data_IF_347699968193
#
_entry.id   IF_347699968193
#
_cell.length_a   1.000
_cell.length_b   1.000
_cell.length_c   1.000
_cell.angle_alpha   90.00
_cell.angle_beta   90.00
_cell.angle_gamma   90.00
#
_symmetry.space_group_name_H-M   'P 1'
#
loop_
_entity.id
_entity.type
_entity.pdbx_description
1 polymer ?
#
# COMPACT_ATOMS: atom_id res chain seq x y z
N UNK A 1 -3.72 -25.83 4.69
CA UNK A 1 -3.95 -24.30 4.12
C UNK A 1 -2.76 -23.54 4.39
N UNK A 2 -2.22 -23.05 3.11
CA UNK A 2 -0.85 -22.62 2.60
C UNK A 2 -0.37 -23.50 1.13
N UNK A 3 -0.66 -23.51 0.15
CA UNK A 3 -0.17 -24.14 -0.95
C UNK A 3 0.30 -23.36 -1.54
N UNK A 4 0.46 -21.85 -1.87
CA UNK A 4 0.53 -20.76 -2.05
C UNK A 4 2.11 -20.17 -1.83
N UNK A 5 2.04 -20.38 0.16
CA UNK A 5 3.35 -19.66 0.27
C UNK A 5 4.50 -19.90 -0.66
N UNK A 6 5.26 -20.83 -0.78
CA UNK A 6 6.33 -20.80 -0.98
C UNK A 6 6.14 -20.36 -2.60
N UNK A 7 5.04 -20.10 -3.96
CA UNK A 7 4.74 -19.38 -4.54
C UNK A 7 5.62 -18.06 -4.41
N UNK A 8 4.78 -17.42 -3.52
CA UNK A 8 4.89 -15.75 -3.10
C UNK A 8 6.18 -15.47 -2.83
N UNK A 9 6.78 -16.67 -2.06
CA UNK A 9 8.06 -16.60 -1.45
C UNK A 9 9.51 -16.69 -2.56
N UNK A 10 8.93 -17.43 -3.79
CA UNK A 10 9.38 -17.58 -4.95
C UNK A 10 10.05 -16.39 -5.90
N UNK A 11 8.17 -15.55 -6.12
CA UNK A 11 8.42 -14.70 -6.47
C UNK A 11 8.90 -13.32 -6.53
N UNK A 12 9.10 -13.34 -4.71
CA UNK A 12 9.54 -12.47 -4.08
C UNK A 12 11.54 -11.86 -4.28
N UNK A 13 11.85 -13.42 -3.80
CA UNK A 13 13.26 -13.50 -4.29
C UNK A 13 13.82 -13.32 -5.36
N UNK A 14 12.90 -13.64 -6.43
CA UNK A 14 13.15 -13.04 -8.23
C UNK A 14 12.54 -12.32 -8.24
N UNK A 15 11.93 -11.11 -7.24
CA UNK A 15 11.81 -9.62 -7.81
C UNK A 15 10.80 -9.99 -8.85
N UNK A 16 10.17 -10.67 -8.72
CA UNK A 16 8.88 -10.71 -9.88
C UNK A 16 7.32 -10.77 -9.57
N UNK A 17 6.59 -9.76 -9.95
CA UNK A 17 5.54 -9.36 -10.09
C UNK A 17 4.27 -10.59 -10.51
N UNK A 18 4.60 -11.96 -10.95
CA UNK A 18 4.04 -13.20 -11.24
C UNK A 18 4.19 -13.96 -10.13
N UNK A 19 3.04 -14.65 -9.51
CA UNK A 19 3.04 -15.76 -8.78
C UNK A 19 2.67 -16.66 -9.03
N UNK A 20 3.02 -17.43 -9.58
CA UNK A 20 2.40 -19.16 -10.03
C UNK A 20 1.09 -19.71 -8.98
N UNK A 21 0.27 -20.28 -9.72
CA UNK A 21 -0.66 -20.71 -9.98
C UNK A 21 -2.06 -19.70 -9.03
N UNK A 22 -1.42 -18.41 -8.89
CA UNK A 22 -2.16 -17.43 -8.60
C UNK A 22 -2.91 -16.14 -9.41
N UNK A 23 -4.48 -16.01 -9.43
CA UNK A 23 -4.84 -15.30 -10.54
C UNK A 23 -4.38 -13.63 -10.39
N UNK A 24 -3.77 -12.86 -11.58
CA UNK A 24 -3.90 -11.66 -10.95
C UNK A 24 -4.44 -10.80 -10.50
N UNK A 25 -6.19 -10.70 -10.63
CA UNK A 25 -7.20 -10.57 -10.09
C UNK A 25 -7.24 -10.57 -8.44
N UNK A 26 -6.66 -11.98 -7.87
CA UNK A 26 -6.34 -12.39 -6.56
C UNK A 26 -5.22 -10.82 -6.16
N UNK A 27 -4.10 -11.32 -6.66
CA UNK A 27 -2.97 -10.06 -6.40
C UNK A 27 -3.56 -8.24 -6.60
N UNK A 28 -4.31 -8.39 -7.76
CA UNK A 28 -5.00 -6.94 -7.68
C UNK A 28 -5.85 -6.66 -6.49
N UNK A 29 -6.65 -7.33 -6.25
CA UNK A 29 -7.46 -6.88 -4.82
C UNK A 29 -6.57 -7.10 -4.07
N UNK A 30 -5.65 -8.04 -3.50
CA UNK A 30 -4.83 -7.74 -2.52
C UNK A 30 -4.13 -6.64 -2.27
N UNK A 31 -3.46 -5.78 -3.80
CA UNK A 31 -2.66 -4.56 -3.47
C UNK A 31 -3.71 -3.55 -3.09
N UNK A 32 -5.15 -3.06 -3.74
CA UNK A 32 -5.59 -2.56 -3.37
C UNK A 32 -6.02 -2.56 -1.77
N UNK A 33 -6.97 -3.31 -1.77
CA UNK A 33 -7.10 -3.62 -0.09
C UNK A 33 -5.77 -3.38 0.70
N UNK A 34 -4.80 -4.46 0.69
CA UNK A 34 -4.04 -4.68 2.07
C UNK A 34 -2.90 -3.51 2.12
N UNK A 35 -2.56 -2.79 0.54
CA UNK A 35 -1.56 -2.17 0.55
C UNK A 35 -1.87 -0.68 0.41
N UNK A 36 -0.91 0.37 0.87
CA UNK A 36 -1.16 1.60 0.17
C UNK A 36 0.61 1.60 -1.30
N UNK A 37 -0.16 1.84 -2.54
CA UNK A 37 0.96 0.83 -3.82
C UNK A 37 0.42 2.41 -4.92
N UNK A 38 1.18 2.60 -5.52
CA UNK A 38 1.00 3.85 -6.40
C UNK A 38 1.78 5.02 -6.58
N UNK A 39 2.12 5.92 -7.14
CA UNK A 39 3.18 7.27 -7.57
C UNK A 39 2.68 8.26 -6.88
N UNK A 40 3.09 9.20 -7.22
CA UNK A 40 2.80 10.39 -6.09
C UNK A 40 1.21 11.28 -6.99
N UNK A 41 0.82 10.50 -8.27
CA UNK A 41 -0.29 10.92 -9.27
C UNK A 41 -1.39 10.11 -8.42
N UNK A 42 -1.32 8.99 -7.39
CA UNK A 42 -2.35 8.33 -6.76
C UNK A 42 -2.80 8.70 -5.08
N UNK A 43 -1.55 9.94 -5.09
CA UNK A 43 -2.06 10.33 -3.59
C UNK A 43 -3.51 10.48 -3.04
N UNK A 44 -4.38 10.93 -3.74
CA UNK A 44 -6.02 11.43 -3.47
C UNK A 44 -7.06 10.33 -3.15
N UNK A 45 -6.42 9.00 -4.41
CA UNK A 45 -6.69 7.80 -3.94
C UNK A 45 -6.75 7.58 -2.61
N UNK A 46 -5.39 7.66 -2.53
CA UNK A 46 -4.73 6.81 -0.74
C UNK A 46 -4.98 8.07 -0.10
N UNK A 47 -5.55 8.99 0.06
CA UNK A 47 -6.76 9.99 0.65
C UNK A 47 -7.96 9.02 1.07
N UNK A 48 -8.59 8.81 0.38
CA UNK A 48 -9.83 8.44 -0.07
C UNK A 48 -9.83 7.16 1.17
N UNK A 49 -8.64 6.50 0.93
CA UNK A 49 -8.63 5.04 1.85
C UNK A 49 -8.36 5.77 3.07
N UNK A 50 -7.60 6.31 3.44
CA UNK A 50 -7.43 7.22 5.17
C UNK A 50 -8.85 7.27 5.42
N UNK A 51 -9.37 8.46 4.60
CA UNK A 51 -10.87 8.78 4.93
C UNK A 51 -11.76 7.13 5.50
N UNK A 52 -12.01 6.34 4.35
CA UNK A 52 -12.59 4.89 4.95
C UNK A 52 -12.32 4.76 6.19
N UNK A 53 -10.83 4.53 6.22
CA UNK A 53 -10.18 3.78 7.94
C UNK A 53 -10.66 4.59 8.96
N UNK A 54 -10.35 6.11 8.78
CA UNK A 54 -11.07 7.07 10.15
C UNK A 54 -12.99 6.62 10.36
N UNK A 55 -13.27 6.71 8.79
CA UNK A 55 -14.72 6.32 9.19
C UNK A 55 -15.39 4.91 9.67
N UNK A 56 -14.30 3.91 10.03
CA UNK A 56 -14.35 2.94 10.48
C UNK A 56 -13.82 2.51 11.84
N UNK A 57 -13.19 3.45 12.53
CA UNK A 57 -12.72 4.19 13.77
C UNK A 57 -11.73 3.78 13.76
N UNK A 58 -10.38 3.89 12.54
CA UNK A 58 -9.13 3.83 12.52
C UNK A 58 -8.47 5.00 12.59
N UNK A 59 -7.88 5.43 14.38
CA UNK A 59 -7.49 6.52 14.29
C UNK A 59 -6.09 7.11 14.87
N UNK A 60 -5.47 6.34 13.63
CA UNK A 60 -3.85 6.39 13.57
C UNK A 60 -3.07 5.30 12.66
N UNK A 61 -1.76 5.66 12.12
CA UNK A 61 -1.18 4.69 11.35
C UNK A 61 0.32 5.11 11.54
N UNK A 62 0.93 4.09 11.30
CA UNK A 62 2.41 4.35 11.84
C UNK A 62 3.13 3.99 10.12
N UNK A 63 4.17 4.74 9.61
CA UNK A 63 4.53 4.84 8.64
C UNK A 63 6.02 4.57 8.91
N UNK A 64 6.40 3.72 8.44
CA UNK A 64 7.96 3.38 7.74
C UNK A 64 8.48 4.02 6.44
N UNK A 65 9.49 5.08 6.77
CA UNK A 65 9.69 5.37 5.66
C UNK A 65 10.59 5.26 5.09
N UNK A 66 11.05 4.99 3.43
CA UNK A 66 12.17 4.64 2.76
C UNK A 66 12.74 5.76 2.25
N UNK A 67 14.17 5.08 1.43
CA UNK A 67 15.19 6.00 0.65
C UNK A 67 15.17 7.54 1.33
N UNK A 68 14.19 8.42 1.19
CA UNK A 68 14.14 9.63 1.52
C UNK A 68 13.40 10.42 2.59
N UNK A 69 13.66 9.62 3.77
CA UNK A 69 12.78 10.31 4.84
C UNK A 69 12.10 11.85 4.51
N UNK A 70 13.00 12.69 4.72
CA UNK A 70 12.98 13.96 4.79
C UNK A 70 12.03 14.62 3.74
N UNK A 71 12.00 13.99 2.63
CA UNK A 71 11.77 14.18 1.24
C UNK A 71 9.72 13.78 1.43
N UNK A 72 9.96 12.55 1.74
CA UNK A 72 8.14 11.80 2.04
C UNK A 72 8.02 12.37 3.50
N UNK A 73 8.18 13.05 4.29
CA UNK A 73 8.33 13.89 5.69
C UNK A 73 7.65 15.16 4.80
N UNK A 74 7.97 15.86 4.07
CA UNK A 74 7.40 16.66 3.45
C UNK A 74 6.32 16.64 2.55
N UNK A 75 6.73 15.92 2.00
CA UNK A 75 4.96 15.17 1.09
C UNK A 75 3.90 15.03 1.92
N UNK A 76 4.05 14.37 3.42
CA UNK A 76 3.08 14.12 4.14
C UNK A 76 2.70 14.89 4.55
N UNK A 77 3.34 15.97 4.86
CA UNK A 77 2.86 17.59 5.35
C UNK A 77 2.13 18.46 4.67
N UNK A 78 2.50 18.59 2.92
CA UNK A 78 1.93 18.97 2.23
C UNK A 78 1.04 18.42 0.94
N UNK A 79 0.82 17.13 0.81
CA UNK A 79 -0.43 16.87 0.25
C UNK A 79 -1.21 16.49 1.24
N UNK A 80 -0.67 14.86 1.89
CA UNK A 80 -1.49 14.26 2.78
C UNK A 80 -2.49 14.67 4.27
N UNK A 81 -1.60 15.51 5.13
CA UNK A 81 -2.10 15.78 6.18
C UNK A 81 -3.04 17.03 6.16
N UNK A 82 -3.18 17.85 4.96
CA UNK A 82 -3.98 18.45 4.43
C UNK A 82 -5.36 18.11 4.20
N UNK A 83 -5.61 17.41 3.63
CA UNK A 83 -6.60 16.46 2.40
C UNK A 83 -7.43 15.89 3.87
N UNK A 84 -6.54 15.41 5.13
CA UNK A 84 -7.22 14.59 6.72
C UNK A 84 -7.71 15.65 7.36
N UNK A 85 -7.50 16.81 7.35
CA UNK A 85 -7.97 17.62 8.43
C UNK A 85 -9.19 17.99 8.45
#
# INVERSE_FOLDING_TARGET
VMRSADAFWAAFRGGSHVVEGVPDAVLDTMVENLAFAGTIADIDKQVEKLRRFEAVGLGAIALRLYADPAESIRLIRERVVPALA
#
